data_IF_691715114591
#
_entry.id   IF_691715114591
#
_cell.length_a   1.000
_cell.length_b   1.000
_cell.length_c   1.000
_cell.angle_alpha   90.00
_cell.angle_beta   90.00
_cell.angle_gamma   90.00
#
_symmetry.space_group_name_H-M   'P 1'
#
loop_
_entity.id
_entity.type
_entity.pdbx_description
1 polymer ?
#
# COMPACT_ATOMS: atom_id res chain seq x y z
N UNK A 1 6.27 -10.17 8.74
CA UNK A 1 7.10 -10.57 7.51
C UNK A 1 8.49 -9.93 7.32
N UNK A 2 9.52 -10.18 7.83
CA UNK A 2 10.63 -9.54 6.91
C UNK A 2 10.51 -9.54 5.63
N UNK A 3 10.77 -8.23 4.70
CA UNK A 3 10.84 -8.23 3.19
C UNK A 3 12.46 -8.58 2.58
N UNK A 4 12.90 -8.20 3.11
CA UNK A 4 14.30 -9.05 3.05
C UNK A 4 14.85 -10.72 3.42
N UNK A 5 14.30 -11.63 2.63
CA UNK A 5 14.12 -12.93 3.13
C UNK A 5 15.41 -13.30 3.54
N UNK A 6 16.70 -13.09 3.08
CA UNK A 6 18.22 -13.60 3.11
C UNK A 6 19.15 -12.47 4.26
N UNK A 7 18.19 -11.61 4.67
CA UNK A 7 19.36 -10.50 5.57
C UNK A 7 20.41 -10.83 6.21
N UNK A 8 20.09 -12.17 7.28
CA UNK A 8 21.56 -12.45 7.50
C UNK A 8 22.43 -13.09 6.83
N UNK A 9 21.98 -13.70 5.88
CA UNK A 9 23.29 -13.80 4.58
C UNK A 9 23.58 -12.82 3.67
N UNK A 10 23.29 -12.01 3.87
CA UNK A 10 23.86 -10.61 3.45
C UNK A 10 24.81 -9.71 4.11
N UNK A 11 24.30 -9.73 5.66
CA UNK A 11 24.68 -9.02 6.51
C UNK A 11 26.27 -9.87 6.46
N UNK A 12 26.59 -11.68 6.47
CA UNK A 12 27.45 -12.77 6.61
C UNK A 12 28.09 -12.28 5.57
N UNK A 13 27.99 -11.75 4.34
CA UNK A 13 29.04 -11.54 3.13
C UNK A 13 29.92 -10.09 3.21
N UNK A 14 29.79 -9.77 4.76
CA UNK A 14 31.02 -8.56 4.88
C UNK A 14 32.35 -9.22 5.28
N UNK A 15 33.35 -8.69 4.56
CA UNK A 15 34.75 -9.60 5.44
C UNK A 15 35.29 -8.85 6.56
N UNK A 16 35.11 -7.73 6.97
CA UNK A 16 35.33 -7.39 8.60
C UNK A 16 33.75 -7.21 9.47
N UNK A 17 33.94 -6.95 10.67
CA UNK A 17 33.14 -6.45 11.37
C UNK A 17 32.26 -5.12 11.28
N UNK A 18 33.31 -4.37 10.70
CA UNK A 18 32.64 -2.82 9.97
C UNK A 18 32.02 -3.20 8.81
N UNK A 19 32.32 -4.05 7.79
CA UNK A 19 31.09 -4.08 6.52
C UNK A 19 29.80 -5.09 6.57
N UNK A 20 30.05 -5.96 7.82
CA UNK A 20 29.05 -6.33 8.37
C UNK A 20 27.74 -5.69 8.86
N UNK A 21 28.65 -4.73 9.80
CA UNK A 21 27.65 -3.56 10.64
C UNK A 21 27.12 -2.07 8.96
N UNK A 22 28.15 -1.97 8.51
CA UNK A 22 27.91 -1.05 7.50
C UNK A 22 25.94 -1.95 6.62
N UNK A 23 26.54 -2.82 5.92
CA UNK A 23 25.69 -3.82 5.47
C UNK A 23 24.20 -3.65 5.95
N UNK A 24 24.69 -4.21 7.48
CA UNK A 24 23.55 -4.15 8.13
C UNK A 24 22.37 -3.22 8.02
N UNK A 25 23.19 -1.65 8.58
CA UNK A 25 22.51 -0.61 8.77
C UNK A 25 21.77 0.00 7.19
N UNK A 26 22.57 -0.48 5.93
CA UNK A 26 21.89 -0.59 4.66
C UNK A 26 20.65 -0.86 4.14
N UNK A 27 20.81 -2.50 4.86
CA UNK A 27 19.97 -3.31 4.61
C UNK A 27 18.14 -2.93 5.59
N UNK A 28 18.55 -2.44 6.87
CA UNK A 28 17.96 -2.15 8.26
C UNK A 28 16.87 -0.72 7.07
N UNK A 29 18.18 0.13 6.40
CA UNK A 29 17.47 1.56 5.91
C UNK A 29 16.61 1.12 4.69
N UNK A 30 16.90 0.11 3.66
CA UNK A 30 16.49 -0.23 2.49
C UNK A 30 14.73 -0.87 2.84
N UNK A 31 15.15 -1.56 3.65
CA UNK A 31 13.50 -2.11 4.24
C UNK A 31 12.71 -1.23 5.09
N UNK A 32 13.21 -0.06 5.91
CA UNK A 32 11.98 1.22 5.80
C UNK A 32 12.06 1.66 5.18
N UNK A 33 12.39 2.23 3.56
CA UNK A 33 12.19 2.56 2.88
C UNK A 33 11.11 1.86 1.89
N UNK A 34 11.68 0.71 1.40
CA UNK A 34 10.37 -0.35 0.97
C UNK A 34 9.43 -0.44 1.86
N UNK A 35 9.04 -0.23 3.11
CA UNK A 35 7.80 -0.37 3.87
C UNK A 35 6.70 1.11 3.95
N UNK A 36 7.91 2.23 4.08
CA UNK A 36 6.92 3.68 4.04
C UNK A 36 6.59 3.43 2.28
N UNK A 37 6.96 2.88 1.33
CA UNK A 37 6.15 3.21 0.22
C UNK A 37 4.85 1.75 -0.19
N UNK A 38 4.54 1.53 0.89
CA UNK A 38 3.90 0.12 0.55
C UNK A 38 2.40 0.51 0.50
N UNK A 39 1.42 0.26 -0.78
CA UNK A 39 0.92 1.18 -1.53
C UNK A 39 -0.57 0.99 -0.40
N UNK A 40 -0.71 -0.09 0.39
CA UNK A 40 -1.93 -0.39 0.90
C UNK A 40 -1.60 0.40 2.12
N UNK A 41 -0.46 0.87 3.31
CA UNK A 41 -0.36 1.62 4.00
C UNK A 41 -0.22 3.34 3.55
N UNK A 42 0.14 3.60 2.07
CA UNK A 42 -0.16 4.79 1.77
C UNK A 42 -1.42 4.95 1.53
N UNK A 43 -2.32 4.04 1.04
CA UNK A 43 -3.94 4.61 1.10
C UNK A 43 -4.42 4.77 2.05
N UNK A 44 -4.43 4.11 3.00
CA UNK A 44 -4.86 4.32 4.56
C UNK A 44 -4.15 5.41 5.43
N UNK A 45 -3.29 5.94 4.89
CA UNK A 45 -2.63 7.07 5.63
C UNK A 45 -2.99 8.48 4.72
N UNK A 46 -3.45 8.50 3.95
CA UNK A 46 -3.94 9.50 2.98
C UNK A 46 -5.54 9.53 3.43
N UNK A 47 -6.16 8.45 2.93
CA UNK A 47 -7.51 8.45 2.96
C UNK A 47 -8.47 8.40 4.62
N UNK A 48 -8.74 9.81 5.21
CA UNK A 48 -9.73 9.04 6.17
C UNK A 48 -11.13 9.46 6.21
N UNK A 49 -11.80 8.16 6.45
CA UNK A 49 -13.18 8.66 5.96
C UNK A 49 -14.59 8.51 7.76
N UNK A 50 -14.77 9.95 7.80
CA UNK A 50 -15.23 10.49 8.91
C UNK A 50 -16.74 10.63 8.55
N UNK A 51 -17.82 9.64 9.15
CA UNK A 51 -19.19 9.29 8.71
C UNK A 51 -19.44 9.62 7.10
N UNK A 52 -19.65 10.80 6.60
CA UNK A 52 -19.58 11.04 4.62
C UNK A 52 -18.70 11.70 4.48
N UNK A 53 -17.98 12.19 5.38
CA UNK A 53 -16.80 12.93 4.72
C UNK A 53 -15.00 12.51 4.31
N UNK A 54 -15.03 12.35 3.35
CA UNK A 54 -13.89 11.37 2.86
C UNK A 54 -12.60 12.71 2.47
N UNK A 55 -12.05 12.34 3.94
CA UNK A 55 -10.48 13.29 3.30
C UNK A 55 -9.50 12.63 2.95
N UNK A 56 -8.53 13.24 1.64
CA UNK A 56 -7.26 12.86 0.62
C UNK A 56 -6.34 14.36 0.93
N UNK A 57 -5.75 14.04 1.89
CA UNK A 57 -4.67 14.77 2.29
C UNK A 57 -5.87 16.23 2.66
N UNK A 58 -5.19 17.48 2.15
CA UNK A 58 -6.19 18.30 2.32
C UNK A 58 -7.39 18.68 1.96
N UNK A 59 -7.85 17.80 0.95
CA UNK A 59 -9.23 17.80 -0.04
C UNK A 59 -10.01 17.10 0.99
N UNK A 60 -11.34 17.76 1.22
CA UNK A 60 -12.53 16.93 1.51
C UNK A 60 -13.85 16.74 0.42
N UNK A 61 -14.15 15.66 0.65
CA UNK A 61 -15.59 15.35 -0.03
C UNK A 61 -16.74 14.94 0.83
N UNK A 62 -17.46 15.10 0.80
CA UNK A 62 -19.16 14.72 1.53
C UNK A 62 -19.90 13.91 0.23
N UNK A 63 -19.51 12.49 0.90
CA UNK A 63 -19.75 11.33 -0.07
C UNK A 63 -21.46 11.58 -0.67
N UNK A 64 -22.36 12.26 0.50
CA UNK A 64 -23.77 12.32 0.15
C UNK A 64 -24.55 13.33 -0.73
N UNK A 65 -22.96 13.78 -1.62
CA UNK A 65 -23.46 14.74 -2.15
C UNK A 65 -23.70 14.05 -4.07
N UNK A 66 -22.61 12.64 -3.68
CA UNK A 66 -22.71 11.66 -4.34
C UNK A 66 -23.55 10.69 -4.83
N UNK A 67 -24.37 10.14 -6.09
CA UNK A 67 -25.04 8.67 -6.18
C UNK A 67 -24.31 8.12 -6.42
N UNK A 68 -23.51 7.99 -6.78
CA UNK A 68 -22.37 6.91 -7.52
C UNK A 68 -21.00 7.26 -6.87
N UNK A 69 -20.16 6.05 -6.65
CA UNK A 69 -18.89 6.50 -6.26
C UNK A 69 -18.04 5.11 -7.15
N UNK A 70 -17.36 5.45 -8.14
CA UNK A 70 -16.21 4.62 -8.37
C UNK A 70 -14.81 4.24 -8.62
N UNK A 71 -14.49 3.19 -8.21
CA UNK A 71 -13.04 2.90 -7.94
C UNK A 71 -12.42 2.68 -9.76
N UNK A 72 -11.47 3.17 -9.88
CA UNK A 72 -10.54 2.98 -11.70
C UNK A 72 -9.40 2.69 -11.33
N UNK A 73 -8.61 2.01 -11.66
CA UNK A 73 -7.14 1.97 -11.85
C UNK A 73 -6.44 0.92 -12.86
N UNK A 74 -5.40 0.83 -12.99
CA UNK A 74 -4.35 0.64 -13.68
C UNK A 74 -2.76 0.15 -13.28
N UNK A 75 -1.66 -0.75 -12.88
CA UNK A 75 -0.61 -0.81 -12.49
C UNK A 75 -0.34 -2.16 -11.79
N UNK A 76 0.96 -2.60 -11.51
CA UNK A 76 1.22 -3.08 -10.26
C UNK A 76 0.82 -2.96 -9.13
N UNK A 77 0.85 -2.21 -8.44
CA UNK A 77 0.27 -2.04 -7.11
C UNK A 77 -1.26 -1.71 -7.12
N UNK A 78 -1.69 -2.09 -8.04
CA UNK A 78 -3.67 -1.05 -8.06
C UNK A 78 -4.07 -2.24 -7.60
N UNK A 79 -3.80 -3.70 -7.08
CA UNK A 79 -4.49 -4.95 -6.36
C UNK A 79 -4.61 -4.55 -5.21
N UNK A 80 -3.04 -3.95 -4.49
CA UNK A 80 -3.24 -3.60 -3.21
C UNK A 80 -3.70 -2.39 -2.43
N UNK A 81 -4.02 -1.59 -3.81
CA UNK A 81 -4.27 -0.28 -3.14
C UNK A 81 -5.75 -0.28 -3.42
N UNK A 82 -6.58 -0.78 -4.00
CA UNK A 82 -7.90 -1.42 -4.58
C UNK A 82 -8.65 -2.25 -3.38
N UNK A 83 -7.47 -2.92 -2.70
CA UNK A 83 -8.13 -3.69 -1.39
C UNK A 83 -7.72 -2.48 -0.49
N UNK A 84 -7.09 -1.69 -0.52
CA UNK A 84 -7.28 -0.36 0.88
C UNK A 84 -8.31 0.04 0.44
N UNK A 85 -8.60 0.76 -0.69
CA UNK A 85 -10.00 1.79 -1.01
C UNK A 85 -11.24 1.20 -0.52
N UNK A 86 -11.40 -0.12 -0.49
CA UNK A 86 -12.44 -1.08 -0.76
C UNK A 86 -12.60 -1.29 1.20
N UNK A 87 -11.21 -1.35 2.34
CA UNK A 87 -11.44 -1.56 3.17
C UNK A 87 -12.21 0.18 3.77
N UNK A 88 -11.72 1.25 3.35
CA UNK A 88 -11.91 2.23 3.62
C UNK A 88 -13.38 2.99 3.07
N UNK A 89 -14.02 2.36 2.00
CA UNK A 89 -15.05 2.86 1.38
C UNK A 89 -16.38 2.50 1.55
N UNK A 90 -15.77 1.29 1.91
CA UNK A 90 -17.16 -0.47 1.84
C UNK A 90 -18.01 -0.26 0.73
N UNK A 91 -18.86 -0.82 1.46
CA UNK A 91 -20.61 -0.51 0.53
C UNK A 91 -20.61 1.20 -0.49
N UNK A 92 -19.96 1.73 0.51
CA UNK A 92 -20.31 3.54 -0.73
C UNK A 92 -19.64 3.48 -2.20
N UNK A 93 -18.94 1.80 -2.23
CA UNK A 93 -18.59 2.16 -3.77
C UNK A 93 -19.57 1.49 -4.33
N UNK A 94 -20.07 1.84 -5.84
CA UNK A 94 -20.71 1.26 -6.52
C UNK A 94 -20.28 0.45 -7.34
N UNK A 95 -19.51 0.81 -7.77
CA UNK A 95 -18.79 -0.47 -8.46
C UNK A 95 -17.61 -0.43 -8.54
N UNK A 96 -16.53 -0.88 -8.93
CA UNK A 96 -15.02 -0.60 -9.57
C UNK A 96 -14.51 -1.67 -10.91
N UNK A 97 -13.05 -1.37 -11.10
CA UNK A 97 -12.41 -1.81 -12.58
C UNK A 97 -11.02 -1.57 -12.42
N UNK A 98 -9.89 -2.64 -11.48
CA UNK A 98 -8.58 -2.63 -11.85
C UNK A 98 -8.04 -3.51 -12.64
N UNK A 99 -6.99 -2.48 -13.44
CA UNK A 99 -5.99 -3.83 -14.49
C UNK A 99 -4.94 -4.18 -13.72
N UNK A 100 -4.56 -5.41 -12.65
CA UNK A 100 -3.23 -5.63 -12.52
C UNK A 100 -2.78 -6.86 -12.88
N UNK A 101 -1.26 -6.98 -12.74
CA UNK A 101 -0.70 -8.41 -13.69
C UNK A 101 -1.46 -9.21 -13.30
N UNK A 102 -0.84 -10.32 -13.78
CA UNK A 102 -1.23 -11.91 -13.81
C UNK A 102 -1.42 -12.75 -12.23
N UNK A 103 -0.60 -12.67 -11.64
CA UNK A 103 0.48 -12.86 -10.85
C UNK A 103 -0.90 -12.17 -9.61
N UNK A 104 -0.78 -11.25 -9.33
CA UNK A 104 -1.37 -10.17 -8.28
C UNK A 104 -2.64 -10.96 -7.77
N UNK A 105 -2.18 -11.12 -6.44
CA UNK A 105 -3.36 -11.88 -5.45
C UNK A 105 -4.00 -10.75 -4.50
N UNK A 106 -4.26 -9.74 -4.74
CA UNK A 106 -5.30 -8.74 -3.87
C UNK A 106 -6.77 -9.33 -4.31
N UNK A 107 -7.49 -9.12 -3.57
CA UNK A 107 -8.90 -9.35 -3.76
C UNK A 107 -9.82 -8.78 -3.04
N UNK A 108 -10.64 -8.14 -4.04
CA UNK A 108 -11.33 -6.80 -3.85
C UNK A 108 -13.18 -7.87 -4.59
N UNK A 109 -14.31 -7.55 -3.12
CA UNK A 109 -15.63 -7.96 -3.06
C UNK A 109 -16.10 -6.61 -4.12
N UNK A 110 -16.31 -6.05 -4.27
CA UNK A 110 -16.90 -4.09 -4.97
C UNK A 110 -15.86 -4.36 -6.24
N UNK A 111 -14.54 -3.90 -6.03
CA UNK A 111 -14.14 -3.68 -7.11
C UNK A 111 -13.42 -4.92 -8.05
#
# INVERSE_FOLDING_TARGET
MAIIKNLEQLIRNGETNLDKKARELALKSLEAAIKAVDPKSIIKSKLKLEDSILRVNEYAFDLKKYKNIYVIGGGKASGSMAEALEEVLGNRITSGLVNVPKDDEHKTRII
#
